data_IF_978768400070
#
_entry.id   IF_978768400070
#
_cell.length_a   1.000
_cell.length_b   1.000
_cell.length_c   1.000
_cell.angle_alpha   90.00
_cell.angle_beta   90.00
_cell.angle_gamma   90.00
#
_symmetry.space_group_name_H-M   'P 1'
#
loop_
_entity.id
_entity.type
_entity.pdbx_description
1 polymer ?
#
# COMPACT_ATOMS: atom_id res chain seq x y z
N UNK A 1 35.38 -5.59 35.68
CA UNK A 1 34.16 -4.49 35.14
C UNK A 1 34.56 -4.39 33.73
N UNK A 2 33.97 -5.65 32.81
CA UNK A 2 34.50 -4.90 31.25
C UNK A 2 33.42 -3.99 30.49
N UNK A 3 33.98 -3.06 30.03
CA UNK A 3 33.47 -1.81 29.37
C UNK A 3 33.15 -2.45 27.52
N UNK A 4 33.75 -3.58 27.36
CA UNK A 4 33.27 -4.09 26.46
C UNK A 4 31.90 -4.80 26.09
N UNK A 5 31.08 -5.30 27.29
CA UNK A 5 29.92 -5.88 27.33
C UNK A 5 28.77 -4.70 27.41
N UNK A 6 29.31 -3.58 27.96
CA UNK A 6 28.24 -2.68 27.68
C UNK A 6 28.27 -1.65 26.86
N UNK A 7 29.28 -1.76 25.94
CA UNK A 7 28.86 -0.98 24.16
C UNK A 7 27.81 -2.58 23.57
N UNK A 8 28.92 -3.59 23.84
CA UNK A 8 28.06 -4.43 23.11
C UNK A 8 26.20 -4.83 22.98
N UNK A 9 25.71 -4.09 24.44
CA UNK A 9 24.50 -4.77 24.80
C UNK A 9 23.54 -3.21 24.39
N UNK A 10 24.70 -2.29 24.53
CA UNK A 10 23.93 -1.24 23.64
C UNK A 10 23.68 -1.02 21.78
N UNK A 11 24.61 -1.76 21.10
CA UNK A 11 24.73 -1.93 19.95
C UNK A 11 23.81 -2.55 19.71
N UNK A 12 23.36 -3.80 20.55
CA UNK A 12 22.51 -4.75 20.51
C UNK A 12 20.90 -4.40 20.34
N UNK A 13 20.60 -3.06 21.33
CA UNK A 13 19.69 -2.77 21.15
C UNK A 13 19.29 -1.20 20.21
N UNK A 14 20.33 -0.66 19.66
CA UNK A 14 20.14 -0.07 18.57
C UNK A 14 20.66 -0.57 16.89
N UNK A 15 21.04 -1.77 17.48
CA UNK A 15 20.84 -2.75 15.73
C UNK A 15 19.22 -3.32 15.95
N UNK A 16 18.70 -3.78 17.16
CA UNK A 16 17.27 -4.18 16.82
C UNK A 16 16.40 -2.92 16.45
N UNK A 17 16.56 -1.66 17.37
CA UNK A 17 15.82 -0.56 16.63
C UNK A 17 16.14 -0.47 14.82
N UNK A 18 17.33 -0.25 14.71
CA UNK A 18 17.61 -0.34 13.36
C UNK A 18 16.73 -1.17 12.19
N UNK A 19 16.90 -2.60 12.93
CA UNK A 19 16.25 -3.78 12.04
C UNK A 19 14.51 -3.57 12.19
N UNK A 20 13.99 -2.93 13.11
CA UNK A 20 12.73 -3.07 13.30
C UNK A 20 12.38 -1.41 12.46
N UNK A 21 13.22 -0.63 12.59
CA UNK A 21 13.12 0.82 11.48
C UNK A 21 12.49 0.00 10.14
N UNK A 22 13.80 -0.52 9.72
CA UNK A 22 13.59 -1.15 8.39
C UNK A 22 12.65 -2.57 7.71
N UNK A 23 12.41 -3.25 8.80
CA UNK A 23 10.91 -3.90 8.53
C UNK A 23 10.09 -2.95 8.31
N UNK A 24 9.72 -1.89 9.57
CA UNK A 24 8.50 -0.76 9.74
C UNK A 24 8.37 -0.25 8.08
N UNK A 25 9.70 0.29 7.37
CA UNK A 25 10.21 1.12 6.46
C UNK A 25 9.60 -0.06 5.01
N UNK A 26 9.85 -1.17 5.25
CA UNK A 26 9.85 -2.38 3.85
C UNK A 26 8.24 -2.70 3.95
N UNK A 27 7.88 -2.55 5.17
CA UNK A 27 6.18 -3.35 5.28
C UNK A 27 5.64 -2.01 4.61
N UNK A 28 5.79 -0.69 5.05
CA UNK A 28 5.00 0.49 4.87
C UNK A 28 5.00 0.11 3.61
N UNK A 29 6.61 0.27 2.36
CA UNK A 29 6.51 0.63 1.22
C UNK A 29 5.66 -0.85 0.95
N UNK A 30 6.34 -2.04 0.74
CA UNK A 30 5.36 -3.05 0.07
C UNK A 30 3.76 -2.98 0.36
N UNK A 31 3.46 -2.57 1.52
CA UNK A 31 1.36 -3.42 1.79
C UNK A 31 1.16 -1.73 2.03
N UNK A 32 1.85 -0.63 1.98
CA UNK A 32 0.93 0.60 1.45
C UNK A 32 1.15 0.93 0.22
N UNK A 33 1.87 1.58 0.03
CA UNK A 33 2.44 2.36 -1.33
C UNK A 33 2.36 1.37 -2.49
N UNK A 34 2.33 -0.04 -2.57
CA UNK A 34 2.44 -1.17 -3.58
C UNK A 34 0.94 -0.94 -4.02
N UNK A 35 -0.28 -1.41 -2.97
CA UNK A 35 -1.70 -1.59 -2.84
C UNK A 35 -1.59 -0.26 -3.22
N UNK A 36 -1.76 1.10 -2.91
CA UNK A 36 -1.97 2.60 -3.21
C UNK A 36 -1.94 2.90 -4.80
N UNK A 37 -0.21 2.07 -5.51
CA UNK A 37 -0.31 2.46 -6.71
C UNK A 37 -0.82 1.41 -7.60
N UNK A 38 -1.38 0.29 -7.29
CA UNK A 38 -2.29 -0.57 -7.90
C UNK A 38 -3.43 -0.34 -8.00
N UNK A 39 -4.27 0.06 -6.51
CA UNK A 39 -5.20 1.20 -6.99
C UNK A 39 -5.17 2.23 -7.73
N UNK A 40 -4.54 2.65 -7.50
CA UNK A 40 -4.14 4.35 -8.42
C UNK A 40 -4.29 3.76 -9.93
N UNK A 41 -3.08 2.73 -10.57
CA UNK A 41 -3.04 2.51 -11.72
C UNK A 41 -4.11 1.59 -12.61
N UNK A 42 -5.32 0.85 -11.69
CA UNK A 42 -6.43 0.07 -12.05
C UNK A 42 -7.27 1.56 -12.13
N UNK A 43 -7.59 2.73 -11.21
CA UNK A 43 -8.49 3.73 -11.39
C UNK A 43 -7.80 4.54 -12.82
N UNK A 44 -6.40 4.95 -12.92
CA UNK A 44 -6.09 5.40 -14.19
C UNK A 44 -6.36 4.48 -15.31
N UNK A 45 -6.31 3.25 -15.89
CA UNK A 45 -6.78 2.41 -16.49
C UNK A 45 -8.66 2.40 -16.83
N UNK A 46 -9.12 2.65 -15.71
CA UNK A 46 -11.04 2.97 -15.77
C UNK A 46 -10.60 3.98 -16.81
N UNK A 47 -10.52 5.17 -16.25
CA UNK A 47 -10.33 6.72 -16.81
C UNK A 47 -10.66 6.48 -18.31
N UNK A 48 -9.18 5.57 -18.56
CA UNK A 48 -8.70 6.42 -19.95
C UNK A 48 -10.25 4.96 -20.66
N UNK A 49 -10.59 4.15 -20.29
CA UNK A 49 -11.54 3.10 -20.61
C UNK A 49 -13.00 3.84 -20.98
N UNK A 50 -13.38 4.98 -19.93
CA UNK A 50 -14.66 5.42 -19.73
C UNK A 50 -14.31 6.34 -20.77
N UNK A 51 -13.40 7.05 -21.00
CA UNK A 51 -12.90 8.42 -21.66
C UNK A 51 -13.35 7.62 -23.37
N UNK A 52 -12.94 6.22 -23.86
CA UNK A 52 -13.08 5.81 -25.34
C UNK A 52 -14.12 5.63 -24.96
N UNK A 53 -15.03 5.09 -24.11
CA UNK A 53 -16.52 4.57 -23.98
C UNK A 53 -17.57 5.88 -24.15
N UNK A 54 -17.31 6.83 -24.01
CA UNK A 54 -17.85 8.25 -24.21
C UNK A 54 -17.75 8.66 -25.54
N UNK A 55 -16.23 8.90 -26.35
CA UNK A 55 -15.84 9.12 -27.61
C UNK A 55 -16.88 7.92 -28.36
N UNK A 56 -16.85 6.75 -28.23
CA UNK A 56 -17.77 5.67 -29.05
C UNK A 56 -19.27 5.97 -29.06
N UNK A 57 -19.93 6.39 -27.55
CA UNK A 57 -21.25 6.79 -28.14
C UNK A 57 -21.25 7.97 -28.34
N UNK A 58 -20.66 9.08 -28.53
CA UNK A 58 -20.84 10.15 -29.36
C UNK A 58 -21.10 9.63 -30.96
N UNK A 59 -20.06 8.51 -31.25
CA UNK A 59 -20.89 8.27 -32.67
C UNK A 59 -22.11 7.04 -32.68
N UNK A 60 -22.78 7.06 -31.59
CA UNK A 60 -23.97 6.11 -31.79
C UNK A 60 -25.52 7.33 -32.36
N UNK A 61 -26.27 6.85 -33.23
CA UNK A 61 -27.34 7.54 -33.34
C UNK A 61 -28.34 7.73 -32.14
N UNK A 62 -29.26 8.95 -32.33
CA UNK A 62 -29.75 9.17 -31.02
C UNK A 62 -30.58 8.00 -30.83
N UNK A 63 -30.90 7.62 -30.24
CA UNK A 63 -32.03 6.51 -29.69
C UNK A 63 -31.19 5.57 -28.09
N UNK A 64 -32.73 4.74 -27.57
CA UNK A 64 -31.93 3.98 -26.19
C UNK A 64 -30.44 3.67 -26.46
N UNK A 65 -29.95 2.98 -27.43
CA UNK A 65 -28.52 2.60 -26.92
C UNK A 65 -27.88 3.54 -27.05
N UNK A 66 -28.34 4.90 -27.16
CA UNK A 66 -27.08 6.13 -26.96
C UNK A 66 -27.28 6.43 -25.37
N UNK A 67 -28.72 6.28 -25.04
CA UNK A 67 -29.13 6.76 -23.81
C UNK A 67 -28.66 6.05 -22.74
N UNK A 68 -28.49 4.57 -22.80
CA UNK A 68 -28.28 3.23 -22.08
C UNK A 68 -26.62 3.68 -21.96
N UNK A 69 -25.64 4.31 -23.17
CA UNK A 69 -24.31 4.05 -23.49
C UNK A 69 -24.10 5.06 -21.81
N UNK A 70 -24.96 6.57 -22.69
CA UNK A 70 -24.77 7.69 -21.01
C UNK A 70 -25.21 7.18 -19.62
N UNK A 71 -26.28 6.69 -19.60
CA UNK A 71 -26.22 6.32 -18.18
C UNK A 71 -25.48 5.22 -17.45
N UNK A 72 -24.68 4.60 -18.19
CA UNK A 72 -23.71 3.79 -18.00
C UNK A 72 -22.31 4.34 -17.65
N UNK A 73 -22.22 5.12 -18.71
CA UNK A 73 -20.64 6.21 -18.55
C UNK A 73 -21.18 7.09 -17.25
N UNK A 74 -21.99 7.61 -16.68
CA UNK A 74 -22.53 8.68 -15.80
C UNK A 74 -22.17 7.72 -14.19
N UNK A 75 -22.71 6.54 -14.42
CA UNK A 75 -22.09 5.43 -13.35
C UNK A 75 -20.75 5.31 -12.98
N UNK A 76 -20.02 4.96 -14.28
CA UNK A 76 -18.62 4.57 -14.47
C UNK A 76 -18.04 5.38 -13.97
N UNK A 77 -17.83 6.83 -14.04
CA UNK A 77 -17.19 8.07 -13.94
C UNK A 77 -17.65 8.40 -12.18
N UNK A 78 -18.63 8.02 -11.58
CA UNK A 78 -18.91 8.13 -10.45
C UNK A 78 -18.22 7.18 -9.56
N UNK A 79 -18.14 6.01 -10.51
CA UNK A 79 -17.15 4.63 -9.33
C UNK A 79 -15.87 4.70 -9.61
N UNK A 80 -15.22 5.45 -10.31
CA UNK A 80 -13.78 5.58 -10.92
C UNK A 80 -13.54 6.45 -10.02
N UNK A 81 -14.42 7.72 -10.01
CA UNK A 81 -13.91 8.70 -9.00
C UNK A 81 -14.01 8.35 -7.32
N UNK A 82 -14.86 7.15 -6.64
CA UNK A 82 -14.69 6.05 -5.54
C UNK A 82 -13.53 5.81 -5.61
N UNK A 83 -13.06 4.91 -6.51
CA UNK A 83 -12.24 4.05 -6.35
C UNK A 83 -10.72 4.66 -6.46
N UNK A 84 -10.51 5.84 -7.01
CA UNK A 84 -9.01 6.50 -6.87
C UNK A 84 -8.67 6.66 -5.81
N UNK A 85 -7.83 6.17 -5.15
CA UNK A 85 -7.38 6.34 -3.51
C UNK A 85 -6.58 7.95 -3.34
N UNK A 86 -6.55 8.57 -4.49
CA UNK A 86 -6.22 9.59 -4.91
C UNK A 86 -7.04 10.98 -4.06
N UNK A 87 -8.72 10.49 -4.58
CA UNK A 87 -9.31 11.36 -4.28
C UNK A 87 -10.07 11.53 -2.86
N UNK A 88 -9.44 10.73 -1.96
CA UNK A 88 -10.14 10.36 -0.50
C UNK A 88 -8.49 11.00 0.31
N UNK A 89 -8.26 11.43 1.47
CA UNK A 89 -7.55 12.03 1.99
C UNK A 89 -6.68 10.70 2.24
N UNK A 90 -5.12 10.66 2.16
CA UNK A 90 -3.94 10.09 1.61
C UNK A 90 -3.70 9.40 3.05
N UNK A 91 -3.97 8.62 3.87
CA UNK A 91 -4.22 7.84 5.20
C UNK A 91 -2.93 7.11 4.88
N UNK A 92 -1.57 6.81 5.38
CA UNK A 92 -0.80 5.86 5.40
C UNK A 92 -1.56 4.59 6.01
N UNK A 93 -1.75 3.60 5.44
CA UNK A 93 -2.02 2.33 6.05
C UNK A 93 -1.39 1.99 7.28
N UNK A 94 -1.97 2.03 8.66
CA UNK A 94 -1.50 1.18 9.76
C UNK A 94 -0.70 0.29 9.45
N UNK A 95 0.81 0.42 9.83
CA UNK A 95 1.64 -0.58 9.93
C UNK A 95 0.54 -1.58 11.39
N UNK A 96 0.19 -2.82 11.22
CA UNK A 96 0.66 -3.59 12.20
C UNK A 96 1.95 -4.09 12.79
N UNK A 97 2.13 -3.87 14.26
CA UNK A 97 3.40 -4.16 14.83
C UNK A 97 3.55 -5.52 14.36
N UNK A 98 4.76 -5.40 13.53
CA UNK A 98 5.55 -6.53 13.48
C UNK A 98 5.07 -7.91 14.23
N UNK A 99 4.81 -9.13 14.15
CA UNK A 99 5.07 -10.37 14.59
C UNK A 99 6.32 -10.65 15.35
N UNK A 100 6.78 -11.59 16.39
CA UNK A 100 7.78 -11.68 16.82
C UNK A 100 8.67 -13.10 15.70
N UNK A 101 7.38 -13.24 14.94
CA UNK A 101 7.88 -14.52 13.75
C UNK A 101 8.42 -13.39 12.74
N UNK A 102 8.48 -12.15 12.36
CA UNK A 102 8.65 -11.06 11.42
C UNK A 102 10.01 -10.45 11.43
N UNK A 103 10.61 -11.15 12.66
CA UNK A 103 11.48 -10.45 13.35
C UNK A 103 13.29 -11.27 12.65
N UNK A 104 12.36 -12.84 12.99
CA UNK A 104 13.18 -13.69 12.30
C UNK A 104 14.52 -13.58 11.83
N UNK A 105 14.21 -13.41 10.28
CA UNK A 105 15.07 -13.02 9.12
C UNK A 105 16.50 -11.67 9.39
N UNK A 106 16.06 -10.84 10.38
CA UNK A 106 16.80 -10.15 10.82
C UNK A 106 17.58 -10.13 11.67
N UNK A 107 17.29 -11.27 12.99
CA UNK A 107 17.84 -11.79 13.80
C UNK A 107 18.96 -12.72 14.12
N UNK A 108 20.24 -12.84 13.24
CA UNK A 108 20.94 -13.19 12.62
C UNK A 108 21.12 -14.21 13.83
N UNK A 109 20.19 -15.16 14.00
CA UNK A 109 20.81 -15.99 14.17
C UNK A 109 20.38 -16.24 16.19
N UNK A 110 19.81 -15.22 16.74
CA UNK A 110 19.36 -14.70 17.83
C UNK A 110 17.85 -15.18 18.48
N UNK A 111 17.58 -15.54 19.43
CA UNK A 111 15.97 -16.01 19.67
C UNK A 111 15.40 -14.51 19.95
N UNK A 112 13.96 -14.45 19.62
CA UNK A 112 13.17 -13.45 20.00
C UNK A 112 13.18 -12.95 21.21
N UNK A 113 13.28 -13.61 21.92
CA UNK A 113 12.66 -13.50 23.62
C UNK A 113 13.61 -12.90 24.52
N UNK A 114 14.87 -12.73 23.75
CA UNK A 114 15.95 -12.39 24.63
C UNK A 114 16.24 -13.23 25.05
N UNK A 115 17.62 -13.49 25.87
CA UNK A 115 19.00 -14.11 26.21
C UNK A 115 17.90 -14.67 27.70
N UNK A 116 17.21 -15.83 27.66
CA UNK A 116 16.72 -16.61 28.72
C UNK A 116 17.46 -16.90 29.78
N UNK A 117 17.66 -16.16 30.81
CA UNK A 117 18.92 -16.69 32.06
C UNK A 117 18.89 -18.01 32.80
#
# INVERSE_FOLDING_TARGET
MSIYGSRQRLWQVVAHFDDWMRLHESCRYRNGCQRGQAAWQRAAGLVEYVGALRLHAEGLPPGPAREEAEAWIAWAESHVQRLNPLNGSPSLAEIPEPRTEDLKPFMHGWSPYGPTY
#
